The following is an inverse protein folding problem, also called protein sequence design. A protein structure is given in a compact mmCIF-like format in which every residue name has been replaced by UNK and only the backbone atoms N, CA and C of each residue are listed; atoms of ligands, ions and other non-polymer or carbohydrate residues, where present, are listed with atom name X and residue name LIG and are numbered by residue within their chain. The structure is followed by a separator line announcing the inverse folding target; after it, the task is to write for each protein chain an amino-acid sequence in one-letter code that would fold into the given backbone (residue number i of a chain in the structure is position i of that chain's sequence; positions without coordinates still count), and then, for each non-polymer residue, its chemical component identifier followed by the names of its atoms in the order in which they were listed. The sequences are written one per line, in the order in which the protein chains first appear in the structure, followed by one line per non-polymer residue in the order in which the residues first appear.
data_IF_234577207232
#
_entry.id   IF_234577207232
#
_cell.length_a   1.000
_cell.length_b   1.000
_cell.length_c   1.000
_cell.angle_alpha   90.00
_cell.angle_beta   90.00
_cell.angle_gamma   90.00
#
_symmetry.space_group_name_H-M   'P 1'
#
loop_
_entity.id
_entity.type
_entity.pdbx_description
1 polymer ?
#
# COMPACT_ATOMS: atom_id res chain seq x y z
N UNK A 1 -0.67 -15.65 18.49
CA UNK A 1 0.25 -14.61 19.58
C UNK A 1 -0.92 -13.86 20.27
N UNK A 2 -0.71 -14.41 21.37
CA UNK A 2 -2.16 -13.67 22.53
C UNK A 2 -1.37 -12.50 23.16
N UNK A 3 -2.64 -11.17 22.66
CA UNK A 3 -2.35 -10.25 23.30
C UNK A 3 -2.41 -10.20 25.32
N UNK A 4 -1.86 -9.72 25.95
CA UNK A 4 -2.10 -9.56 27.00
C UNK A 4 -3.28 -9.60 27.91
N UNK A 5 -3.55 -9.95 28.95
CA UNK A 5 -5.10 -9.21 29.11
C UNK A 5 -5.73 -7.97 28.96
N UNK A 6 -4.81 -7.02 29.18
CA UNK A 6 -5.16 -5.96 29.28
C UNK A 6 -4.55 -4.83 27.94
N UNK A 7 -4.38 -5.63 27.40
CA UNK A 7 -3.55 -5.05 25.51
C UNK A 7 -2.71 -4.09 25.58
N UNK A 8 -1.95 -3.57 26.89
CA UNK A 8 -1.14 -2.68 27.33
C UNK A 8 0.57 -2.83 26.56
N UNK A 9 0.72 -4.16 26.34
CA UNK A 9 2.02 -4.27 25.86
C UNK A 9 2.52 -4.35 24.76
N UNK A 10 1.41 -3.30 23.82
CA UNK A 10 1.76 -3.25 22.47
C UNK A 10 3.30 -2.79 22.33
N UNK A 11 3.82 -1.72 22.63
CA UNK A 11 4.93 -1.31 22.66
C UNK A 11 6.09 -2.40 22.44
N UNK A 12 6.31 -3.11 23.45
CA UNK A 12 7.19 -4.26 23.60
C UNK A 12 7.38 -4.91 22.83
N UNK A 13 6.38 -5.48 21.98
CA UNK A 13 5.88 -6.26 20.71
C UNK A 13 5.91 -5.67 19.79
N UNK A 14 6.56 -4.25 19.36
CA UNK A 14 6.14 -3.80 18.18
C UNK A 14 7.78 -4.77 17.38
N UNK A 15 8.67 -3.95 18.11
CA UNK A 15 10.11 -4.56 17.42
C UNK A 15 9.96 -6.35 16.56
N UNK A 16 8.97 -6.94 17.64
CA UNK A 16 9.23 -8.38 17.39
C UNK A 16 8.15 -8.31 16.12
N UNK A 17 7.02 -8.04 16.00
CA UNK A 17 5.66 -7.43 15.03
C UNK A 17 6.83 -7.00 13.76
N UNK A 18 7.44 -6.17 14.13
CA UNK A 18 8.17 -5.02 12.71
C UNK A 18 8.99 -6.48 11.91
N UNK A 19 9.94 -6.80 12.87
CA UNK A 19 10.81 -8.22 12.22
C UNK A 19 10.40 -9.33 11.86
N UNK A 20 9.02 -9.77 12.42
CA UNK A 20 8.30 -10.75 11.56
C UNK A 20 7.52 -10.53 10.02
N UNK A 21 6.88 -9.22 10.39
CA UNK A 21 6.72 -8.57 8.75
C UNK A 21 7.88 -8.60 8.05
N UNK A 22 9.13 -7.99 8.05
CA UNK A 22 10.21 -7.86 7.12
C UNK A 22 10.57 -9.02 6.89
N UNK A 23 10.55 -9.85 7.51
CA UNK A 23 11.26 -11.52 7.18
C UNK A 23 9.69 -12.47 6.66
N UNK A 24 8.95 -12.32 6.61
CA UNK A 24 7.59 -12.82 6.43
C UNK A 24 7.71 -12.46 4.45
N UNK A 25 7.48 -13.55 3.78
CA UNK A 25 7.08 -13.83 2.44
C UNK A 25 6.43 -12.93 2.07
N UNK A 26 5.90 -11.85 0.91
CA UNK A 26 4.83 -11.29 0.67
C UNK A 26 4.37 -11.74 -0.78
N UNK A 27 3.12 -12.12 -0.98
CA UNK A 27 2.21 -12.24 -2.02
C UNK A 27 2.67 -12.10 -2.66
N UNK A 28 2.60 -10.95 -3.14
CA UNK A 28 3.23 -9.90 -4.26
C UNK A 28 4.81 -10.07 -4.82
N UNK A 29 5.05 -9.69 -4.00
CA UNK A 29 6.61 -10.19 -4.46
C UNK A 29 7.59 -11.60 -3.98
N UNK A 30 6.92 -12.56 -3.72
CA UNK A 30 7.51 -14.09 -3.53
C UNK A 30 8.66 -14.05 -2.71
N UNK A 31 8.84 -13.10 -1.46
CA UNK A 31 10.11 -12.99 -1.40
C UNK A 31 10.40 -11.94 0.00
N UNK A 32 10.50 -12.03 0.87
CA UNK A 32 10.87 -11.23 2.10
C UNK A 32 11.50 -9.68 2.05
N UNK A 33 10.70 -8.68 2.79
CA UNK A 33 11.42 -7.34 2.81
C UNK A 33 13.00 -7.30 2.56
N UNK A 34 13.51 -8.29 3.93
CA UNK A 34 14.64 -8.24 4.18
C UNK A 34 15.93 -9.21 3.30
N UNK A 35 15.27 -10.14 2.71
CA UNK A 35 15.71 -10.54 1.89
C UNK A 35 15.93 -9.51 0.38
N UNK A 36 15.08 -9.29 0.09
CA UNK A 36 15.18 -8.22 -1.32
C UNK A 36 16.31 -7.06 -0.71
N UNK A 37 16.05 -6.37 0.27
CA UNK A 37 17.54 -5.35 0.83
C UNK A 37 18.84 -6.07 0.54
N UNK A 38 18.97 -7.01 1.89
CA UNK A 38 20.02 -7.56 2.31
C UNK A 38 20.95 -8.90 1.10
N UNK A 39 19.66 -9.68 -0.04
CA UNK A 39 20.35 -10.49 -0.24
C UNK A 39 20.57 -11.76 0.56
N UNK A 40 20.20 -11.84 1.61
CA UNK A 40 19.97 -12.85 2.81
C UNK A 40 18.84 -12.34 3.61
N UNK A 41 18.79 -13.74 4.21
CA UNK A 41 17.97 -14.17 5.39
C UNK A 41 18.42 -13.81 6.69
N UNK A 42 17.52 -13.17 8.20
CA UNK A 42 18.45 -13.22 8.81
C UNK A 42 18.84 -14.64 9.66
N UNK A 43 19.65 -14.69 10.32
CA UNK A 43 20.62 -16.29 10.73
C UNK A 43 20.60 -15.64 12.57
N UNK A 44 19.69 -16.46 13.34
CA UNK A 44 19.41 -16.53 14.27
C UNK A 44 20.56 -17.40 15.63
N UNK A 45 21.68 -18.06 14.73
CA UNK A 45 22.67 -18.91 15.60
C UNK A 45 23.48 -17.51 16.02
N UNK A 46 24.32 -18.23 17.17
CA UNK A 46 25.23 -17.16 17.70
C UNK A 46 26.38 -16.61 17.04
N UNK A 47 26.30 -15.02 16.60
CA UNK A 47 26.99 -14.92 16.04
C UNK A 47 28.29 -15.69 16.32
N UNK A 48 28.49 -16.61 14.92
CA UNK A 48 29.87 -16.61 15.00
C UNK A 48 30.59 -15.53 13.57
N UNK A 49 31.25 -14.67 13.99
CA UNK A 49 31.82 -13.44 13.52
C UNK A 49 33.37 -14.27 12.95
N UNK A 50 33.20 -14.51 11.80
CA UNK A 50 34.24 -15.43 10.43
C UNK A 50 34.28 -14.29 9.91
N UNK A 51 35.30 -13.82 10.25
CA UNK A 51 36.07 -13.03 9.22
C UNK A 51 36.09 -12.99 8.06
N UNK A 52 35.33 -11.67 7.36
CA UNK A 52 34.97 -11.94 5.84
C UNK A 52 35.43 -12.60 4.76
N UNK A 53 34.45 -12.94 3.92
CA UNK A 53 34.52 -13.00 2.33
C UNK A 53 34.29 -12.09 1.86
N UNK A 54 34.84 -11.78 0.70
CA UNK A 54 34.95 -10.85 -0.01
C UNK A 54 33.70 -10.99 -0.45
N UNK A 55 32.89 -9.63 -0.49
CA UNK A 55 31.26 -9.68 -1.00
C UNK A 55 31.30 -8.64 -2.74
N UNK A 56 32.16 -9.64 -3.49
CA UNK A 56 32.57 -9.35 -4.68
C UNK A 56 30.99 -9.44 -5.68
N UNK A 57 30.17 -10.47 -5.21
CA UNK A 57 29.26 -10.91 -6.12
C UNK A 57 27.98 -10.17 -4.96
N UNK A 58 27.55 -10.04 -4.46
CA UNK A 58 26.46 -9.62 -2.90
C UNK A 58 25.51 -8.39 -3.93
N UNK A 59 26.09 -7.01 -4.53
CA UNK A 59 25.76 -6.44 -5.15
C UNK A 59 25.11 -6.90 -6.23
N UNK A 60 25.72 -7.79 -6.99
CA UNK A 60 24.94 -8.16 -8.47
C UNK A 60 24.00 -8.90 -8.09
N UNK A 61 23.77 -10.07 -6.78
CA UNK A 61 22.88 -10.82 -6.29
C UNK A 61 21.66 -9.97 -6.28
N UNK A 62 21.70 -8.64 -5.22
CA UNK A 62 20.93 -8.16 -4.27
C UNK A 62 20.31 -7.29 -5.76
N UNK A 63 20.93 -6.71 -6.78
CA UNK A 63 20.11 -6.37 -7.78
C UNK A 63 19.84 -7.36 -8.83
N UNK A 64 19.99 -9.00 -9.11
CA UNK A 64 18.82 -9.49 -9.16
C UNK A 64 17.97 -9.83 -8.92
N UNK A 65 17.68 -9.97 -7.42
CA UNK A 65 16.72 -9.94 -6.63
C UNK A 65 15.86 -9.20 -6.78
N UNK A 66 16.23 -8.13 -6.70
CA UNK A 66 15.27 -6.99 -6.86
C UNK A 66 14.75 -6.36 -8.68
N UNK A 67 15.24 -6.82 -10.02
CA UNK A 67 14.81 -6.86 -10.51
C UNK A 67 13.43 -8.16 -10.64
N UNK A 68 13.94 -9.09 -9.87
CA UNK A 68 12.81 -10.00 -10.21
C UNK A 68 11.36 -9.58 -9.44
N UNK A 69 11.92 -9.36 -8.22
CA UNK A 69 11.39 -8.69 -7.46
C UNK A 69 9.81 -7.18 -8.22
N UNK A 70 10.85 -6.73 -8.80
CA UNK A 70 10.28 -5.78 -9.31
C UNK A 70 9.20 -6.04 -10.96
N UNK A 71 9.84 -7.24 -11.33
CA UNK A 71 8.82 -8.02 -12.18
C UNK A 71 8.20 -8.99 -11.52
N UNK A 72 7.59 -9.27 -10.96
CA UNK A 72 6.35 -9.40 -9.85
C UNK A 72 5.45 -8.35 -9.58
N UNK A 73 5.96 -7.63 -8.73
CA UNK A 73 5.48 -6.77 -8.68
C UNK A 73 4.45 -6.20 -9.96
N UNK A 74 4.82 -5.70 -11.04
CA UNK A 74 4.64 -5.41 -11.87
C UNK A 74 3.31 -6.31 -12.45
N UNK A 75 3.24 -7.78 -12.24
CA UNK A 75 2.27 -8.92 -12.51
C UNK A 75 1.14 -8.86 -11.60
N UNK A 76 1.66 -8.34 -10.50
CA UNK A 76 0.76 -8.36 -9.52
C UNK A 76 0.06 -7.40 -9.07
N UNK A 77 0.76 -6.07 -9.66
CA UNK A 77 0.07 -4.85 -9.93
C UNK A 77 -1.33 -4.61 -10.91
N UNK A 78 -1.07 -5.34 -12.50
CA UNK A 78 -1.58 -6.04 -13.49
C UNK A 78 -2.88 -7.02 -13.09
N UNK A 79 -2.69 -7.99 -12.02
CA UNK A 79 -3.49 -8.92 -11.72
C UNK A 79 -4.33 -7.66 -10.74
N UNK A 80 -3.99 -7.01 -9.86
CA UNK A 80 -5.07 -6.18 -8.90
C UNK A 80 -5.94 -5.29 -9.16
N UNK A 81 -5.09 -4.92 -10.68
CA UNK A 81 -6.14 -4.12 -11.58
C UNK A 81 -7.13 -5.15 -12.22
N UNK A 82 -6.80 -6.08 -13.01
CA UNK A 82 -8.12 -6.78 -13.61
C UNK A 82 -8.86 -7.25 -12.39
N UNK A 83 -8.67 -7.56 -11.01
CA UNK A 83 -10.08 -7.26 -9.94
C UNK A 83 -10.36 -6.32 -10.18
N UNK A 84 -9.91 -5.24 -9.98
CA UNK A 84 -10.46 -3.73 -9.25
C UNK A 84 -11.08 -3.48 -10.48
N UNK A 85 -11.06 -3.60 -11.87
CA UNK A 85 -11.54 -3.14 -12.85
C UNK A 85 -13.00 -4.11 -13.18
N UNK A 86 -12.62 -5.18 -12.58
CA UNK A 86 -14.74 -6.10 -12.85
C UNK A 86 -15.29 -5.68 -11.55
N UNK A 87 -15.14 -4.73 -10.93
CA UNK A 87 -16.10 -4.33 -10.01
C UNK A 87 -16.66 -2.99 -9.83
N UNK A 88 -15.87 -2.00 -10.77
CA UNK A 88 -16.00 -1.04 -11.18
C UNK A 88 -16.93 -0.59 -12.52
N UNK A 89 -17.75 0.17 -12.13
CA UNK A 89 -18.88 0.47 -13.10
C UNK A 89 -17.51 1.59 -14.20
N UNK A 90 -18.21 1.98 -14.98
CA UNK A 90 -17.63 2.83 -16.30
C UNK A 90 -17.77 3.90 -15.88
N UNK A 91 -16.69 4.82 -15.61
CA UNK A 91 -16.93 6.31 -15.03
C UNK A 91 -18.16 6.95 -16.02
N UNK A 92 -18.86 7.33 -15.80
CA UNK A 92 -19.52 8.21 -16.32
C UNK A 92 -19.13 9.49 -17.28
N UNK A 93 -19.35 9.91 -18.68
CA UNK A 93 -18.41 11.07 -19.00
C UNK A 93 -19.49 11.99 -18.92
N UNK A 94 -18.70 12.95 -18.15
CA UNK A 94 -18.93 14.37 -17.66
C UNK A 94 -18.38 15.27 -18.98
N UNK A 95 -19.20 16.16 -19.22
CA UNK A 95 -19.19 17.56 -20.42
C UNK A 95 -19.23 18.66 -19.42
N UNK A 96 -18.61 19.87 -19.80
CA UNK A 96 -18.97 20.93 -19.55
C UNK A 96 -20.14 21.29 -19.98
N UNK A 97 -21.38 22.12 -18.71
CA UNK A 97 -22.45 22.28 -18.74
C UNK A 97 -23.44 21.21 -18.16
N UNK A 98 -22.92 19.87 -17.94
CA UNK A 98 -23.65 18.92 -17.20
C UNK A 98 -23.96 19.42 -15.52
N UNK A 99 -25.00 18.93 -15.17
CA UNK A 99 -25.65 19.08 -14.09
C UNK A 99 -25.36 18.07 -13.16
N UNK A 100 -24.19 17.89 -12.33
CA UNK A 100 -24.05 17.56 -11.38
C UNK A 100 -24.00 17.58 -9.68
N UNK A 101 -24.33 16.71 -8.56
CA UNK A 101 -24.35 16.28 -7.47
C UNK A 101 -23.17 16.31 -6.95
N UNK A 102 -22.68 17.55 -5.76
CA UNK A 102 -21.40 17.47 -4.89
C UNK A 102 -21.16 16.75 -3.76
N UNK A 103 -20.89 16.09 -3.52
CA UNK A 103 -20.74 15.52 -2.21
C UNK A 103 -20.47 15.67 -1.28
N UNK A 104 -21.23 16.34 0.23
CA UNK A 104 -20.65 17.50 1.32
C UNK A 104 -19.44 16.66 2.10
N UNK A 105 -18.76 15.61 1.39
CA UNK A 105 -17.56 14.94 2.40
C UNK A 105 -16.19 15.77 2.83
N UNK A 106 -16.07 16.65 1.51
CA UNK A 106 -14.74 17.13 1.59
C UNK A 106 -15.37 18.99 1.58
N UNK A 107 -16.41 19.37 1.92
CA UNK A 107 -16.89 20.49 1.05
C UNK A 107 -17.28 21.20 2.68
N UNK A 108 -16.51 22.65 3.52
CA UNK A 108 -17.29 22.90 5.01
C UNK A 108 -18.46 22.88 4.61
N UNK A 109 -19.66 22.74 5.39
CA UNK A 109 -20.93 22.74 5.45
C UNK A 109 -21.18 24.01 6.68
N UNK A 110 -21.80 25.07 6.32
CA UNK A 110 -22.37 26.34 6.96
C UNK A 110 -23.20 25.72 8.25
N UNK A 111 -23.32 24.40 8.28
CA UNK A 111 -24.38 24.00 9.55
C UNK A 111 -23.43 23.75 10.83
N UNK A 112 -23.75 23.73 11.76
CA UNK A 112 -22.49 23.41 12.86
C UNK A 112 -22.54 22.22 13.54
N UNK A 113 -23.58 21.30 12.65
CA UNK A 113 -23.10 19.73 12.98
C UNK A 113 -22.65 18.74 11.87
N UNK A 114 -22.29 18.38 11.35
CA UNK A 114 -21.62 17.14 10.52
C UNK A 114 -22.91 16.34 10.46
N UNK A 115 -23.61 15.46 11.30
CA UNK A 115 -24.33 14.80 11.46
C UNK A 115 -26.15 15.07 10.62
N UNK A 116 -26.46 16.05 10.79
CA UNK A 116 -27.56 17.06 10.07
C UNK A 116 -27.54 17.91 8.56
N UNK A 117 -25.99 17.55 8.55
CA UNK A 117 -25.39 18.53 7.41
C UNK A 117 -26.39 17.70 5.84
N UNK A 118 -26.51 18.35 4.78
CA UNK A 118 -26.55 17.74 3.55
C UNK A 118 -25.53 16.61 3.00
N UNK A 119 -25.98 15.36 2.35
CA UNK A 119 -25.16 14.54 1.90
C UNK A 119 -24.32 15.06 0.64
N UNK A 120 -25.45 15.43 0.05
CA UNK A 120 -24.98 16.37 -1.18
C UNK A 120 -25.67 17.58 -1.69
N UNK A 121 -25.05 18.20 -2.24
CA UNK A 121 -25.33 19.83 -2.18
C UNK A 121 -25.97 19.66 -3.12
N UNK A 122 -27.13 20.67 -4.19
CA UNK A 122 -27.98 20.61 -5.28
C UNK A 122 -26.64 20.39 -6.51
N UNK A 123 -27.35 20.45 -7.77
CA UNK A 123 -27.06 20.54 -9.22
C UNK A 123 -25.97 22.13 -9.30
N UNK A 124 -24.95 21.46 -9.35
CA UNK A 124 -24.43 22.64 -10.10
C UNK A 124 -23.27 22.28 -11.79
N UNK A 125 -23.10 23.28 -12.30
CA UNK A 125 -22.71 22.93 -13.94
C UNK A 125 -21.03 22.53 -13.91
N UNK A 126 -20.86 21.72 -14.52
CA UNK A 126 -19.33 21.76 -14.67
C UNK A 126 -18.71 22.53 -16.10
N UNK A 127 -17.80 23.43 -15.55
CA UNK A 127 -17.32 24.31 -16.10
C UNK A 127 -16.18 24.03 -17.13
N UNK A 128 -15.25 22.70 -16.70
CA UNK A 128 -14.13 22.66 -17.23
C UNK A 128 -13.84 21.03 -16.77
N UNK A 129 -13.66 19.99 -17.94
CA UNK A 129 -13.11 18.90 -17.37
C UNK A 129 -11.88 18.69 -17.22
N UNK A 130 -10.84 18.41 -16.33
CA UNK A 130 -9.66 18.94 -16.47
C UNK A 130 -8.34 17.30 -16.45
N UNK A 131 -9.59 15.69 -16.06
CA UNK A 131 -9.44 14.90 -16.74
C UNK A 131 -10.14 13.65 -16.68
N UNK A 132 -9.77 12.73 -17.43
CA UNK A 132 -10.48 11.50 -17.61
C UNK A 132 -11.69 11.12 -16.25
N UNK A 133 -10.73 10.81 -14.90
CA UNK A 133 -11.48 10.95 -13.49
C UNK A 133 -11.60 12.12 -12.73
N UNK A 134 -11.33 13.15 -13.06
CA UNK A 134 -11.58 14.66 -12.16
C UNK A 134 -12.53 15.48 -13.00
#
# INVERSE_FOLDING_TARGET
MYFSYHKDDWNTRLPLAEFSCNNFDHSSTKQSLFFTVYGRDPQFDSVQITQDTPSGNLSTKIQSVQKDVKRELEVSIKRFKRYGDKSRASTPIFNPGDMVWLSSKSIKSTRPTKRLAERWFSTFPILKKVSTNA
#
